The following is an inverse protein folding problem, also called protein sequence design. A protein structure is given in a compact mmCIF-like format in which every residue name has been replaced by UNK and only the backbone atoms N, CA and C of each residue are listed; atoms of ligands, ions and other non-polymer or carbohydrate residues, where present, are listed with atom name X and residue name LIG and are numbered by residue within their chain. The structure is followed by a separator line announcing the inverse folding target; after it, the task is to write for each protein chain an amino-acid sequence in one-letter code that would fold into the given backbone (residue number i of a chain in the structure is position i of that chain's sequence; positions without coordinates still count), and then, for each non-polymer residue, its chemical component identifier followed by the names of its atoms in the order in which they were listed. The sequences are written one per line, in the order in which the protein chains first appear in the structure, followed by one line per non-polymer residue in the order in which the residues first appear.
data_IF_503427970083
#
_entry.id   IF_503427970083
#
_cell.length_a   1.000
_cell.length_b   1.000
_cell.length_c   1.000
_cell.angle_alpha   90.00
_cell.angle_beta   90.00
_cell.angle_gamma   90.00
#
_symmetry.space_group_name_H-M   'P 1'
#
loop_
_entity.id
_entity.type
_entity.pdbx_description
1 polymer ?
#
# COMPACT_ATOMS: atom_id res chain seq x y z
N UNK A 1 -11.08 22.93 44.96
CA UNK A 1 -9.56 22.70 44.99
C UNK A 1 -9.91 20.66 44.69
N UNK A 2 -9.32 21.04 43.54
CA UNK A 2 -9.12 19.39 42.49
C UNK A 2 -8.78 17.96 43.07
N UNK A 3 -10.12 17.25 43.34
CA UNK A 3 -10.26 15.48 43.53
C UNK A 3 -9.38 15.12 41.86
N UNK A 4 -8.57 14.46 42.19
CA UNK A 4 -7.48 13.30 40.96
C UNK A 4 -8.82 12.21 40.84
N UNK A 5 -9.14 12.25 39.79
CA UNK A 5 -9.42 11.16 39.04
C UNK A 5 -8.00 10.60 38.65
N UNK A 6 -7.75 9.44 39.11
CA UNK A 6 -6.55 8.03 38.17
C UNK A 6 -7.11 8.04 37.48
N UNK A 7 -6.18 7.95 35.99
CA UNK A 7 -6.08 7.09 35.06
C UNK A 7 -6.63 5.51 34.94
N UNK A 8 -7.91 5.57 34.15
CA UNK A 8 -8.49 4.44 33.36
C UNK A 8 -9.05 4.56 32.26
N UNK A 9 -8.28 4.60 31.38
CA UNK A 9 -8.33 4.73 29.96
C UNK A 9 -7.00 4.00 29.20
N UNK A 10 -6.44 3.37 29.47
CA UNK A 10 -5.32 2.64 29.24
C UNK A 10 -5.52 1.12 28.70
N UNK A 11 -6.62 0.73 28.75
CA UNK A 11 -7.33 -0.21 28.68
C UNK A 11 -7.08 -0.66 27.41
N UNK A 12 -6.31 -1.72 27.16
CA UNK A 12 -6.20 -2.38 25.48
C UNK A 12 -6.07 -1.81 24.52
N UNK A 13 -5.53 -0.59 24.21
CA UNK A 13 -4.26 -0.42 23.31
C UNK A 13 -3.65 -1.85 22.35
N UNK A 14 -3.94 -2.38 21.41
CA UNK A 14 -3.82 -3.28 20.52
C UNK A 14 -2.43 -3.79 20.44
N UNK A 15 -2.08 -4.75 20.62
CA UNK A 15 -0.77 -4.71 20.37
C UNK A 15 0.03 -4.28 18.93
N UNK A 16 -1.05 -4.55 17.69
CA UNK A 16 -1.15 -4.33 16.63
C UNK A 16 -0.95 -2.75 16.22
N UNK A 17 -2.04 -2.41 17.06
CA UNK A 17 -1.95 -0.68 17.11
C UNK A 17 -0.89 -0.03 17.88
N UNK A 18 -0.34 -0.38 18.67
CA UNK A 18 1.21 -0.23 19.36
C UNK A 18 2.34 -0.64 18.46
N UNK A 19 2.36 -1.38 17.28
CA UNK A 19 3.22 -1.88 16.48
C UNK A 19 3.36 -0.65 15.56
N UNK A 20 1.74 -0.15 14.90
CA UNK A 20 1.66 0.84 14.02
C UNK A 20 2.08 2.06 14.63
N UNK A 21 1.80 2.17 16.26
CA UNK A 21 2.42 3.66 16.66
C UNK A 21 3.84 3.86 16.95
N UNK A 22 4.59 2.60 16.65
CA UNK A 22 6.11 2.83 17.32
C UNK A 22 6.69 2.90 15.61
N UNK A 23 6.03 2.24 14.76
CA UNK A 23 6.67 2.14 13.55
C UNK A 23 6.42 3.76 13.07
N UNK A 24 5.59 4.44 12.85
CA UNK A 24 5.08 5.43 12.53
C UNK A 24 6.00 6.81 13.69
N UNK A 25 6.24 6.47 14.83
CA UNK A 25 6.65 7.37 15.85
C UNK A 25 8.31 8.03 15.97
N UNK A 26 9.14 6.68 14.90
CA UNK A 26 10.25 7.16 14.42
C UNK A 26 10.30 8.27 13.16
N UNK A 27 9.38 8.38 12.81
CA UNK A 27 9.06 9.76 11.50
C UNK A 27 9.70 9.23 10.08
N UNK A 28 9.85 7.76 10.38
CA UNK A 28 9.99 7.21 9.00
C UNK A 28 8.75 5.92 8.33
N UNK A 29 9.05 5.96 6.93
CA UNK A 29 8.16 5.37 6.86
C UNK A 29 9.01 4.20 5.27
N UNK A 30 8.37 2.74 5.80
CA UNK A 30 9.27 2.03 4.68
C UNK A 30 8.10 1.75 3.33
N UNK A 31 8.48 2.06 2.23
CA UNK A 31 8.03 2.19 1.14
C UNK A 31 8.09 1.14 0.23
N UNK A 32 7.83 0.72 -0.60
CA UNK A 32 7.84 -0.22 -2.31
C UNK A 32 8.24 0.62 -3.15
N UNK A 33 8.70 0.93 -3.98
CA UNK A 33 8.64 2.26 -5.37
C UNK A 33 8.02 1.02 -6.06
N UNK A 34 7.15 1.17 -7.22
CA UNK A 34 6.30 0.18 -8.17
C UNK A 34 6.44 0.72 -9.51
N UNK A 35 7.08 -0.07 -10.23
CA UNK A 35 7.24 0.89 -11.73
C UNK A 35 5.47 0.33 -11.78
N UNK A 36 5.17 1.22 -12.76
CA UNK A 36 3.77 1.37 -13.19
C UNK A 36 3.78 1.26 -14.92
N UNK A 37 2.83 0.60 -15.60
CA UNK A 37 3.41 0.66 -16.99
C UNK A 37 1.86 2.18 -17.36
N UNK A 38 2.75 3.19 -17.95
CA UNK A 38 2.48 4.32 -18.58
C UNK A 38 1.83 5.57 -17.56
N UNK A 39 2.20 5.35 -16.28
CA UNK A 39 2.32 5.84 -15.30
C UNK A 39 3.38 6.38 -14.27
N UNK A 40 3.57 7.28 -13.88
CA UNK A 40 4.51 7.59 -12.55
C UNK A 40 4.83 6.33 -11.90
N UNK A 41 5.72 6.48 -11.33
CA UNK A 41 5.77 4.77 -9.92
C UNK A 41 4.42 5.21 -8.94
N UNK A 42 4.13 4.05 -8.60
CA UNK A 42 3.52 4.17 -7.35
C UNK A 42 4.37 3.87 -6.03
N UNK A 43 4.01 4.73 -4.71
CA UNK A 43 4.56 4.35 -3.51
C UNK A 43 4.07 4.36 -2.86
N UNK A 44 3.99 2.80 -2.28
CA UNK A 44 2.80 1.61 -1.34
C UNK A 44 3.52 1.13 -0.07
N UNK A 45 3.19 1.89 0.65
CA UNK A 45 3.93 1.53 2.39
C UNK A 45 4.00 -0.06 2.30
N UNK A 46 5.03 -0.64 3.05
CA UNK A 46 5.23 -2.36 3.22
C UNK A 46 4.58 -2.83 4.02
N UNK A 47 4.27 -1.99 5.20
CA UNK A 47 3.36 -2.69 6.26
C UNK A 47 2.08 -2.90 6.13
N UNK A 48 1.64 -2.82 4.44
CA UNK A 48 -0.07 -3.68 4.00
C UNK A 48 0.40 -4.35 2.88
N UNK A 49 1.46 -5.25 2.49
CA UNK A 49 1.96 -5.99 2.20
C UNK A 49 2.43 -7.35 2.80
N UNK A 50 1.65 -8.29 2.62
CA UNK A 50 1.56 -9.54 3.24
C UNK A 50 2.77 -10.78 3.12
N UNK A 51 2.45 -10.64 1.31
CA UNK A 51 3.99 -11.00 0.81
C UNK A 51 3.83 -11.09 -0.56
N UNK A 52 4.91 -11.39 -1.27
CA UNK A 52 5.20 -10.97 -2.38
C UNK A 52 5.44 -12.69 -3.72
N UNK A 53 4.85 -12.64 -4.42
CA UNK A 53 5.16 -14.12 -5.30
C UNK A 53 5.13 -13.54 -7.05
N UNK A 54 6.27 -14.55 -7.36
CA UNK A 54 6.44 -14.96 -8.72
C UNK A 54 4.62 -14.98 -9.21
N UNK A 55 4.33 -14.87 -10.12
CA UNK A 55 3.10 -14.72 -11.28
C UNK A 55 3.45 -15.10 -12.46
N UNK A 56 1.73 -15.49 -13.23
CA UNK A 56 1.96 -14.94 -14.97
C UNK A 56 1.21 -13.53 -14.40
N UNK A 57 1.29 -13.06 -15.47
CA UNK A 57 1.10 -11.31 -15.77
C UNK A 57 -0.50 -12.03 -16.54
N UNK A 58 -0.99 -13.06 -16.77
CA UNK A 58 -2.00 -13.22 -17.91
C UNK A 58 -3.52 -13.89 -16.83
N UNK A 59 -3.40 -14.16 -15.47
CA UNK A 59 -4.55 -14.63 -14.63
C UNK A 59 -5.15 -14.18 -14.07
N UNK A 60 -6.42 -14.95 -13.95
CA UNK A 60 -8.03 -13.97 -13.78
C UNK A 60 -8.12 -13.50 -12.14
N UNK A 61 -6.92 -13.94 -11.28
CA UNK A 61 -6.90 -14.30 -9.63
C UNK A 61 -5.30 -15.04 -9.29
N UNK A 62 -5.19 -14.27 -8.48
CA UNK A 62 -3.84 -14.97 -7.63
C UNK A 62 -4.71 -15.83 -6.26
N UNK A 63 -4.25 -16.87 -6.32
CA UNK A 63 -3.85 -18.18 -5.33
C UNK A 63 -3.02 -18.02 -4.49
N UNK A 64 -3.55 -17.41 -2.98
CA UNK A 64 -2.65 -17.12 -2.12
C UNK A 64 -3.31 -17.75 -0.95
N UNK A 65 -2.92 -18.77 -0.11
CA UNK A 65 -3.19 -20.05 0.61
C UNK A 65 -4.69 -20.35 0.10
N UNK A 66 -5.87 -20.08 0.93
CA UNK A 66 -6.94 -20.84 0.42
C UNK A 66 -7.71 -20.14 -0.23
N UNK A 67 -7.70 -18.91 -0.51
CA UNK A 67 -7.74 -17.49 -1.28
C UNK A 67 -8.05 -17.63 -3.09
N UNK A 68 -8.67 -17.13 -3.60
CA UNK A 68 -8.24 -16.30 -4.93
C UNK A 68 -8.52 -15.17 -4.88
N UNK A 69 -7.48 -14.04 -4.92
CA UNK A 69 -7.59 -13.12 -4.66
C UNK A 69 -8.08 -12.07 -5.81
N UNK A 70 -8.76 -11.18 -6.21
CA UNK A 70 -8.80 -10.24 -7.24
C UNK A 70 -7.57 -9.76 -7.79
N UNK A 71 -7.16 -9.24 -8.93
CA UNK A 71 -5.90 -8.38 -9.26
C UNK A 71 -6.00 -6.84 -9.51
N UNK A 72 -5.19 -6.43 -9.20
CA UNK A 72 -4.89 -5.06 -9.80
C UNK A 72 -4.09 -5.10 -10.44
N UNK A 73 -4.04 -4.59 -11.71
CA UNK A 73 -2.77 -4.84 -12.74
C UNK A 73 -1.99 -3.70 -12.74
N UNK A 74 -0.85 -3.64 -12.66
CA UNK A 74 -0.16 -2.10 -12.97
C UNK A 74 1.07 -2.49 -13.74
N UNK A 75 1.42 -3.58 -14.34
CA UNK A 75 2.17 -4.40 -15.02
C UNK A 75 2.32 -4.16 -16.39
N UNK A 76 2.87 -4.19 -17.45
CA UNK A 76 3.03 -3.86 -18.62
C UNK A 76 2.21 -5.14 -19.08
N UNK A 77 1.26 -4.86 -20.53
CA UNK A 77 0.78 -6.03 -20.78
C UNK A 77 1.06 -7.11 -21.52
N UNK A 78 2.29 -6.68 -22.36
CA UNK A 78 3.36 -7.43 -22.84
C UNK A 78 4.05 -8.11 -22.30
N UNK A 79 4.37 -7.59 -20.69
CA UNK A 79 5.35 -8.92 -19.91
C UNK A 79 4.09 -10.04 -19.66
N UNK A 80 4.94 -11.50 -19.64
CA UNK A 80 4.71 -12.42 -19.12
C UNK A 80 4.28 -13.24 -17.82
N UNK A 81 5.74 -12.35 -17.16
CA UNK A 81 5.81 -12.89 -16.05
C UNK A 81 5.89 -11.87 -15.13
N UNK A 82 5.65 -11.63 -13.58
CA UNK A 82 5.25 -10.59 -13.09
C UNK A 82 5.75 -10.49 -11.36
N UNK A 83 5.52 -10.25 -10.30
CA UNK A 83 5.20 -9.87 -9.20
C UNK A 83 3.79 -10.24 -8.75
N UNK A 84 2.96 -10.72 -8.00
CA UNK A 84 2.08 -10.32 -6.77
C UNK A 84 2.48 -9.68 -5.82
N UNK A 85 2.24 -8.90 -5.25
CA UNK A 85 1.84 -8.26 -3.82
C UNK A 85 0.75 -8.30 -3.31
N UNK A 86 0.18 -9.10 -2.17
CA UNK A 86 -0.60 -9.39 -1.30
C UNK A 86 -1.10 -8.43 -0.62
N UNK A 87 -1.75 -7.58 -1.25
CA UNK A 87 -2.37 -6.17 -0.32
C UNK A 87 -3.28 -6.52 0.94
N UNK A 88 -2.91 -6.15 2.01
CA UNK A 88 -3.64 -5.96 3.39
C UNK A 88 -5.32 -4.82 2.82
N UNK A 89 -6.28 -5.60 3.04
CA UNK A 89 -7.83 -4.66 3.48
C UNK A 89 -8.17 -4.97 4.46
N UNK A 90 -8.78 -4.31 4.81
CA UNK A 90 -9.68 -3.80 6.83
C UNK A 90 -10.27 -5.35 7.29
N UNK A 91 -11.09 -6.27 5.55
CA UNK A 91 -10.94 -7.41 6.14
C UNK A 91 -10.09 -8.15 5.73
N UNK A 92 -10.12 -9.68 5.73
CA UNK A 92 -9.64 -10.77 4.52
C UNK A 92 -10.34 -10.80 3.21
N UNK A 93 -11.61 -10.33 3.71
CA UNK A 93 -12.55 -10.17 1.95
C UNK A 93 -12.12 -9.09 1.49
N UNK A 94 -11.11 -8.69 1.25
CA UNK A 94 -11.22 -6.92 1.07
C UNK A 94 -9.49 -7.03 0.33
N UNK A 95 -8.32 -8.10 0.60
CA UNK A 95 -7.20 -7.96 -0.01
C UNK A 95 -7.16 -8.68 -1.52
N UNK A 96 -6.26 -7.97 -1.97
CA UNK A 96 -6.47 -8.56 -3.25
C UNK A 96 -4.73 -8.64 -3.85
N UNK A 97 -4.47 -9.09 -4.97
CA UNK A 97 -3.26 -9.18 -5.45
C UNK A 97 -2.67 -7.73 -6.66
N UNK A 98 -1.97 -7.14 -5.83
CA UNK A 98 -1.07 -6.15 -6.89
C UNK A 98 -0.16 -6.56 -7.80
N UNK A 99 -0.43 -6.52 -9.21
CA UNK A 99 0.83 -6.99 -9.89
C UNK A 99 1.79 -6.08 -11.02
N UNK A 100 2.70 -6.44 -10.23
CA UNK A 100 3.78 -5.50 -10.86
C UNK A 100 4.63 -6.37 -11.78
N UNK A 101 5.73 -5.41 -13.27
CA UNK A 101 6.60 -6.41 -13.34
C UNK A 101 7.70 -7.03 -12.93
N UNK A 102 7.76 -6.50 -12.07
CA UNK A 102 9.15 -7.24 -11.16
C UNK A 102 9.45 -7.16 -9.76
N UNK A 103 10.15 -7.43 -8.81
CA UNK A 103 9.72 -7.42 -7.21
C UNK A 103 10.52 -5.45 -6.97
N UNK A 104 9.40 -4.59 -6.66
CA UNK A 104 9.96 -3.61 -5.92
C UNK A 104 10.79 -3.13 -5.23
N UNK A 105 11.83 -2.22 -5.62
CA UNK A 105 12.54 -1.61 -5.18
C UNK A 105 12.12 -1.04 -3.37
N UNK A 106 12.95 -1.62 -2.62
CA UNK A 106 12.25 -1.49 -1.25
C UNK A 106 13.27 0.14 -0.51
N UNK A 107 12.51 1.35 -0.15
CA UNK A 107 13.15 2.20 -0.06
C UNK A 107 12.40 2.40 1.92
N UNK A 108 13.49 3.23 2.58
CA UNK A 108 12.99 4.13 3.59
C UNK A 108 13.52 5.37 3.67
N UNK A 109 11.88 5.95 3.66
CA UNK A 109 11.74 7.24 3.66
C UNK A 109 11.26 8.39 5.18
N UNK A 110 12.25 9.30 5.36
CA UNK A 110 11.86 10.23 6.48
C UNK A 110 10.58 10.76 5.99
N UNK A 111 9.24 10.89 6.95
CA UNK A 111 8.05 11.58 6.75
C UNK A 111 8.04 12.84 6.18
N UNK A 112 9.06 13.74 6.60
CA UNK A 112 9.27 15.11 6.18
C UNK A 112 10.18 15.14 4.85
N UNK A 113 10.56 13.97 4.25
CA UNK A 113 10.90 14.37 2.74
C UNK A 113 10.14 14.03 1.74
N UNK A 114 8.72 13.54 2.13
CA UNK A 114 7.39 13.40 1.36
C UNK A 114 6.93 14.44 1.25
N UNK A 115 6.84 15.12 0.46
CA UNK A 115 6.06 16.30 -0.13
C UNK A 115 4.97 15.99 -1.16
N UNK A 116 3.85 16.69 -0.39
CA UNK A 116 2.67 16.61 -1.51
C UNK A 116 2.56 17.50 -2.81
N UNK A 117 2.67 17.45 -3.90
CA UNK A 117 2.34 17.52 -5.22
C UNK A 117 0.74 18.11 -5.13
N UNK A 118 0.13 19.54 -5.26
CA UNK A 118 -0.80 20.18 -5.88
C UNK A 118 -1.23 20.13 -7.23
N UNK A 119 -1.52 18.70 -7.71
CA UNK A 119 -1.46 18.55 -8.55
C UNK A 119 -3.39 17.93 -8.88
N UNK A 120 -4.01 18.46 -9.82
CA UNK A 120 -5.46 17.88 -10.32
C UNK A 120 -4.98 16.05 -10.68
N UNK A 121 -6.11 15.41 -9.82
CA UNK A 121 -6.38 13.94 -9.78
C UNK A 121 -7.47 13.81 -10.84
N UNK A 122 -6.69 13.42 -12.06
CA UNK A 122 -8.01 12.71 -12.78
C UNK A 122 -8.14 10.98 -12.28
N UNK A 123 -7.31 10.23 -12.00
CA UNK A 123 -7.74 8.59 -11.98
C UNK A 123 -8.05 8.83 -10.65
N UNK A 124 -8.81 8.06 -10.24
CA UNK A 124 -9.85 7.64 -9.32
C UNK A 124 -9.25 6.58 -8.43
N UNK A 125 -7.97 5.87 -8.77
CA UNK A 125 -7.34 4.92 -7.97
C UNK A 125 -5.88 5.82 -7.25
N UNK A 126 -5.53 7.27 -7.91
CA UNK A 126 -4.84 8.14 -7.37
C UNK A 126 -5.48 8.50 -6.20
N UNK A 127 -4.76 8.44 -4.89
CA UNK A 127 -5.24 9.33 -3.59
C UNK A 127 -4.27 10.68 -3.68
N UNK A 128 -3.40 10.36 -3.69
CA UNK A 128 -2.39 11.98 -4.23
C UNK A 128 -1.00 11.60 -4.90
N UNK A 129 -0.24 12.93 -5.42
CA UNK A 129 0.65 13.16 -6.09
C UNK A 129 1.84 13.00 -4.71
N UNK A 130 2.78 12.79 -4.98
CA UNK A 130 4.22 13.38 -3.69
C UNK A 130 5.50 13.44 -4.47
N UNK A 131 5.97 13.53 -4.03
CA UNK A 131 7.43 14.41 -4.55
C UNK A 131 8.17 13.62 -3.63
N UNK A 132 9.60 12.88 -3.93
CA UNK A 132 10.74 12.84 -3.17
C UNK A 132 11.94 12.93 -3.23
N UNK A 133 12.39 14.12 -3.70
CA UNK A 133 13.60 14.98 -3.84
C UNK A 133 13.13 15.30 -5.33
N UNK A 134 13.39 15.00 -6.35
CA UNK A 134 13.38 15.45 -7.45
C UNK A 134 12.42 14.51 -8.19
N UNK A 135 11.67 13.54 -7.97
CA UNK A 135 11.14 12.22 -8.37
C UNK A 135 10.04 12.28 -8.15
N UNK A 136 8.64 12.59 -8.62
CA UNK A 136 7.42 12.45 -8.49
C UNK A 136 7.27 10.62 -8.43
N UNK A 137 5.60 10.51 -7.38
CA UNK A 137 5.33 9.21 -7.20
C UNK A 137 3.80 9.23 -7.13
N UNK A 138 2.75 8.08 -7.40
CA UNK A 138 1.31 8.60 -6.75
C UNK A 138 1.18 7.72 -5.60
N UNK A 139 0.29 7.88 -4.66
CA UNK A 139 -0.17 7.07 -3.64
C UNK A 139 -1.39 6.75 -4.02
N UNK A 140 -1.28 5.32 -4.16
CA UNK A 140 -2.53 4.75 -4.63
C UNK A 140 -3.75 5.12 -3.50
N UNK A 141 -4.99 4.78 -4.28
CA UNK A 141 -6.17 4.98 -3.37
C UNK A 141 -6.73 3.48 -3.21
N UNK A 142 -6.19 3.42 -1.94
CA UNK A 142 -6.71 1.64 -1.81
C UNK A 142 -8.20 0.73 -1.99
N UNK A 143 -9.26 2.18 -1.28
CA UNK A 143 -10.77 2.19 -1.00
C UNK A 143 -11.29 1.75 -2.51
N UNK A 144 -10.72 2.62 -3.36
CA UNK A 144 -11.50 2.67 -4.82
C UNK A 144 -10.95 1.86 -5.45
N UNK A 145 -9.63 1.34 -5.26
CA UNK A 145 -9.23 -0.15 -5.92
C UNK A 145 -9.82 -1.22 -5.78
N UNK A 146 -10.11 -1.39 -4.59
CA UNK A 146 -10.95 -2.89 -3.94
C UNK A 146 -12.64 -2.69 -4.64
N UNK A 147 -13.03 -1.36 -4.23
CA UNK A 147 -14.53 -1.15 -4.81
C UNK A 147 -14.43 -1.81 -5.98
N UNK A 148 -13.42 -1.12 -7.02
CA UNK A 148 -13.42 -1.36 -8.62
C UNK A 148 -13.19 -2.61 -8.72
N UNK A 149 -12.83 -3.88 -7.94
CA UNK A 149 -12.45 -5.20 -8.28
C UNK A 149 -14.06 -5.90 -7.35
N UNK A 150 -15.21 -5.04 -6.71
CA UNK A 150 -15.86 -5.41 -6.47
C UNK A 150 -15.51 -5.83 -5.25
N UNK A 151 -14.95 -5.46 -3.77
CA UNK A 151 -14.59 -5.82 -2.71
C UNK A 151 -15.36 -5.04 -1.72
#
# INVERSE_FOLDING_TARGET
MVKKSANSALGQIDQQELQHLITVSTGFIDAYIIQCHEKVPMLLPQNIVLSAMDTQTRVDHIEWHDLKLPIYAVNDPASKHGVALVVEGDDVSERFALVCNEMPESIRLRISEIVDEELDIDDSNVFKYVKIGEKQYYVPNLQNIQTQLGL
#
